data_IF_794089150560
#
_entry.id   IF_794089150560
#
_cell.length_a   1.000
_cell.length_b   1.000
_cell.length_c   1.000
_cell.angle_alpha   90.00
_cell.angle_beta   90.00
_cell.angle_gamma   90.00
#
_symmetry.space_group_name_H-M   'P 1'
#
loop_
_entity.id
_entity.type
_entity.pdbx_description
1 polymer ?
#
# COMPACT_ATOMS: atom_id res chain seq x y z
N UNK A 1 30.15 4.78 -10.92
CA UNK A 1 31.00 4.78 -9.90
C UNK A 1 31.22 3.44 -9.55
N UNK A 2 30.01 2.37 -10.03
CA UNK A 2 30.08 1.03 -9.37
C UNK A 2 30.87 0.04 -10.47
N UNK A 3 30.90 0.41 -11.51
CA UNK A 3 31.81 -0.42 -12.87
C UNK A 3 33.49 -0.19 -12.69
N UNK A 4 33.89 0.83 -11.46
CA UNK A 4 35.37 0.90 -11.53
C UNK A 4 35.51 1.30 -10.37
N UNK A 5 34.69 0.61 -9.24
CA UNK A 5 35.54 0.64 -7.43
C UNK A 5 35.91 -0.31 -7.35
N UNK A 6 37.21 -1.42 -8.58
CA UNK A 6 37.73 -2.35 -7.95
C UNK A 6 36.67 -3.13 -7.83
N UNK A 7 35.61 -3.61 -7.35
CA UNK A 7 35.25 -5.20 -7.58
C UNK A 7 35.36 -6.13 -8.77
N UNK A 8 35.82 -6.87 -9.16
CA UNK A 8 35.86 -7.73 -10.65
C UNK A 8 34.26 -8.06 -11.19
N UNK A 9 34.16 -8.02 -12.18
CA UNK A 9 32.88 -8.29 -13.14
C UNK A 9 31.51 -7.37 -12.08
N UNK A 10 31.84 -6.83 -11.93
CA UNK A 10 30.52 -5.44 -11.37
C UNK A 10 29.53 -5.80 -12.27
N UNK A 11 28.14 -6.32 -12.17
CA UNK A 11 27.64 -5.98 -12.72
C UNK A 11 26.21 -4.54 -12.37
N UNK A 12 25.77 -3.46 -13.53
CA UNK A 12 25.20 -2.52 -12.90
C UNK A 12 24.10 -2.65 -13.77
N UNK A 13 22.80 -2.21 -12.98
CA UNK A 13 21.33 -2.69 -13.78
C UNK A 13 20.88 -1.00 -13.79
N UNK A 14 20.21 -0.44 -15.09
CA UNK A 14 19.33 0.38 -14.65
C UNK A 14 18.01 -0.34 -15.34
N UNK A 15 17.15 -0.49 -14.36
CA UNK A 15 16.01 -1.16 -14.59
C UNK A 15 14.65 -0.32 -14.45
N UNK A 16 13.29 -0.72 -15.63
CA UNK A 16 12.48 -0.06 -15.42
C UNK A 16 11.28 -1.42 -15.42
N UNK A 17 9.71 -0.55 -15.62
CA UNK A 17 8.79 -1.81 -16.17
C UNK A 17 9.07 -2.14 -17.47
N UNK A 18 9.75 -1.18 -18.51
CA UNK A 18 9.78 -1.85 -19.82
C UNK A 18 11.44 -1.46 -20.17
N UNK A 19 12.11 -1.96 -20.70
CA UNK A 19 13.22 -1.95 -21.29
C UNK A 19 13.51 -0.97 -21.88
N UNK A 20 12.39 -0.28 -22.90
CA UNK A 20 12.86 0.58 -23.60
C UNK A 20 13.36 2.00 -22.66
N UNK A 21 12.33 2.08 -21.50
CA UNK A 21 12.10 3.48 -20.53
C UNK A 21 13.22 3.18 -19.68
N UNK A 22 14.13 1.68 -19.05
CA UNK A 22 15.49 1.62 -18.52
C UNK A 22 16.75 2.48 -19.72
N UNK A 23 16.47 2.10 -20.73
CA UNK A 23 17.50 2.66 -21.72
C UNK A 23 17.76 4.50 -21.70
N UNK A 24 16.69 4.84 -21.11
CA UNK A 24 16.85 6.13 -20.92
C UNK A 24 17.72 6.74 -20.22
N UNK A 25 18.28 6.14 -19.00
CA UNK A 25 19.51 6.09 -17.75
C UNK A 25 20.50 6.00 -18.56
N UNK A 26 20.56 4.68 -19.05
CA UNK A 26 21.80 4.28 -19.91
C UNK A 26 22.14 4.83 -21.21
N UNK A 27 21.44 5.33 -21.57
CA UNK A 27 21.53 6.08 -22.98
C UNK A 27 22.72 7.50 -22.52
N UNK A 28 21.82 8.11 -21.19
CA UNK A 28 22.13 9.01 -20.87
C UNK A 28 23.75 9.27 -20.02
N UNK A 29 24.12 8.04 -19.43
CA UNK A 29 25.42 7.51 -19.03
C UNK A 29 26.01 7.36 -20.55
N UNK A 30 25.56 6.81 -21.47
CA UNK A 30 26.57 6.93 -22.52
C UNK A 30 26.94 7.97 -23.54
N UNK A 31 26.19 8.76 -22.64
CA UNK A 31 26.44 10.11 -23.29
C UNK A 31 27.48 10.94 -22.73
N UNK A 32 27.08 10.64 -21.68
CA UNK A 32 28.38 10.96 -20.23
C UNK A 32 30.08 10.55 -20.93
N UNK A 33 29.91 9.14 -21.36
CA UNK A 33 31.11 8.34 -21.67
C UNK A 33 31.75 9.54 -22.83
N UNK A 34 31.01 9.27 -23.58
CA UNK A 34 31.51 9.75 -25.34
C UNK A 34 31.93 11.42 -25.03
N UNK A 35 31.04 11.83 -24.22
CA UNK A 35 31.96 13.42 -24.04
C UNK A 35 33.27 13.21 -23.14
N UNK A 36 33.23 12.63 -22.55
CA UNK A 36 34.78 12.72 -21.72
C UNK A 36 35.41 11.78 -21.73
N UNK A 37 37.19 12.57 -22.23
CA UNK A 37 38.09 11.55 -22.40
C UNK A 37 38.35 10.93 -21.33
N UNK A 38 38.26 10.88 -20.46
CA UNK A 38 38.65 10.39 -18.99
C UNK A 38 37.86 8.84 -19.00
N UNK A 39 36.80 9.47 -19.12
CA UNK A 39 35.73 8.06 -18.91
C UNK A 39 35.84 6.93 -19.89
N UNK A 40 36.01 8.03 -20.95
CA UNK A 40 36.48 6.75 -22.29
C UNK A 40 37.49 6.22 -22.45
N UNK A 41 38.52 6.37 -21.47
CA UNK A 41 39.78 5.66 -21.49
C UNK A 41 39.19 4.25 -20.27
N UNK A 42 38.93 4.04 -19.34
CA UNK A 42 38.32 3.67 -18.69
C UNK A 42 36.92 3.09 -18.77
N UNK A 43 35.80 3.18 -19.57
CA UNK A 43 34.54 2.51 -20.08
C UNK A 43 34.44 2.50 -21.80
N UNK A 44 34.18 1.25 -22.10
CA UNK A 44 34.15 1.04 -23.60
C UNK A 44 32.48 1.43 -23.90
N UNK A 45 32.01 2.22 -24.62
CA UNK A 45 30.69 1.76 -24.77
C UNK A 45 30.14 1.09 -26.37
N UNK A 46 29.53 0.00 -26.01
CA UNK A 46 28.83 -0.93 -26.60
C UNK A 46 27.78 -0.74 -27.15
N UNK A 47 26.90 -1.22 -28.36
CA UNK A 47 25.75 -1.18 -28.19
C UNK A 47 24.37 -1.49 -27.27
N UNK A 48 24.31 -2.09 -26.78
CA UNK A 48 23.73 -3.12 -25.48
C UNK A 48 24.06 -2.63 -24.12
N UNK A 49 25.55 -1.98 -24.22
CA UNK A 49 25.84 -1.94 -22.80
C UNK A 49 27.06 -1.09 -22.72
N UNK A 50 27.54 -0.91 -21.34
CA UNK A 50 29.15 0.00 -20.90
C UNK A 50 29.70 -0.95 -20.76
N UNK A 51 31.13 -1.30 -20.53
CA UNK A 51 31.74 -2.29 -20.39
C UNK A 51 33.01 -1.03 -19.82
N UNK A 52 33.38 -1.39 -18.30
CA UNK A 52 34.40 -1.46 -17.41
C UNK A 52 35.78 -2.12 -18.04
N UNK A 53 36.66 -1.12 -18.61
CA UNK A 53 37.65 -1.83 -19.24
C UNK A 53 38.34 -2.39 -18.11
N UNK A 54 38.99 -1.95 -16.65
CA UNK A 54 39.84 -2.55 -15.46
C UNK A 54 39.46 -3.48 -14.87
N UNK A 55 37.83 -3.60 -14.91
CA UNK A 55 37.14 -5.09 -13.73
C UNK A 55 36.48 -5.56 -14.68
N UNK A 56 36.38 -5.75 -15.96
CA UNK A 56 35.04 -6.41 -16.96
C UNK A 56 33.56 -5.57 -16.13
N UNK A 57 33.31 -5.05 -15.66
CA UNK A 57 32.02 -4.72 -15.34
C UNK A 57 31.35 -4.30 -16.55
N UNK A 58 29.95 -4.41 -16.29
CA UNK A 58 29.24 -4.15 -17.22
C UNK A 58 28.01 -3.21 -16.69
N UNK A 59 27.30 -2.12 -17.54
CA UNK A 59 26.10 -1.70 -17.23
C UNK A 59 25.10 -1.79 -18.43
N UNK A 60 24.35 -2.32 -17.95
CA UNK A 60 22.75 -2.97 -18.49
C UNK A 60 21.77 -1.99 -18.63
N UNK A 61 20.91 -1.91 -19.64
CA UNK A 61 19.29 -1.97 -19.05
C UNK A 61 18.56 -2.86 -19.07
N UNK A 62 17.64 -3.03 -17.52
CA UNK A 62 17.22 -4.42 -17.80
C UNK A 62 15.04 -4.11 -17.83
N UNK A 63 14.34 -4.72 -17.86
CA UNK A 63 12.62 -4.52 -18.27
C UNK A 63 12.43 -5.78 -17.28
N UNK A 64 11.45 -5.49 -17.15
CA UNK A 64 10.37 -6.49 -16.61
C UNK A 64 10.12 -7.68 -17.44
N UNK A 65 9.79 -7.26 -18.32
CA UNK A 65 9.59 -7.79 -20.03
C UNK A 65 10.78 -9.03 -20.47
N UNK A 66 11.48 -8.48 -19.35
CA UNK A 66 13.34 -9.57 -19.99
C UNK A 66 13.03 -11.25 -19.45
N UNK A 67 13.24 -12.18 -20.19
CA UNK A 67 12.88 -13.80 -20.33
C UNK A 67 13.86 -14.24 -19.25
N UNK A 68 14.71 -13.59 -18.74
CA UNK A 68 15.99 -13.88 -18.27
C UNK A 68 16.31 -12.93 -16.96
N UNK A 69 15.51 -13.02 -15.88
CA UNK A 69 15.58 -12.46 -14.53
C UNK A 69 16.58 -13.19 -13.74
N UNK A 70 16.44 -14.33 -13.94
CA UNK A 70 17.34 -15.48 -13.07
C UNK A 70 18.75 -15.03 -12.94
N UNK A 71 20.23 -15.55 -12.16
CA UNK A 71 20.98 -15.67 -12.23
C UNK A 71 21.84 -14.10 -12.02
N UNK A 72 21.32 -13.16 -12.18
CA UNK A 72 21.61 -11.57 -11.55
C UNK A 72 22.67 -11.71 -10.74
N UNK A 73 24.20 -10.71 -10.86
CA UNK A 73 25.11 -10.87 -10.24
C UNK A 73 25.34 -9.19 -9.75
N UNK A 74 24.23 -8.86 -8.97
CA UNK A 74 23.82 -6.85 -8.75
C UNK A 74 25.01 -6.73 -8.11
N UNK A 75 25.86 -5.70 -8.54
CA UNK A 75 26.86 -4.77 -7.72
C UNK A 75 26.00 -3.44 -7.61
N UNK A 76 25.42 -3.11 -8.23
CA UNK A 76 24.17 -1.79 -8.34
C UNK A 76 23.56 -1.64 -9.32
N UNK A 77 22.25 -1.76 -8.84
CA UNK A 77 20.67 -0.99 -9.67
C UNK A 77 20.71 0.23 -9.31
N UNK A 78 19.81 1.12 -10.45
CA UNK A 78 19.13 1.96 -10.66
C UNK A 78 17.48 2.19 -10.81
N UNK A 79 16.34 1.73 -10.03
CA UNK A 79 15.37 1.50 -10.32
C UNK A 79 14.06 2.78 -10.55
N UNK A 80 13.95 2.76 -11.62
CA UNK A 80 13.13 4.38 -12.07
C UNK A 80 11.47 4.06 -12.00
N UNK A 81 11.00 4.69 -11.60
CA UNK A 81 9.29 4.68 -11.58
C UNK A 81 8.51 3.71 -10.76
N UNK A 82 9.27 3.77 -9.85
CA UNK A 82 8.80 2.40 -9.12
C UNK A 82 7.47 2.37 -8.74
N UNK A 83 6.84 3.75 -8.50
CA UNK A 83 5.07 3.57 -8.37
C UNK A 83 4.35 2.62 -9.45
N UNK A 84 4.90 2.78 -10.65
CA UNK A 84 4.19 1.72 -11.87
C UNK A 84 4.62 0.30 -11.91
N UNK A 85 5.66 -0.04 -10.97
CA UNK A 85 5.86 -1.53 -10.84
C UNK A 85 4.47 -2.19 -10.29
N UNK A 86 4.27 -3.06 -11.28
CA UNK A 86 2.63 -3.51 -10.89
C UNK A 86 2.79 -5.08 -9.87
N UNK A 87 4.23 -5.45 -9.88
CA UNK A 87 4.41 -6.63 -9.25
C UNK A 87 6.28 -6.35 -8.77
N UNK A 88 6.40 -6.93 -7.49
CA UNK A 88 7.57 -7.02 -7.12
C UNK A 88 9.12 -7.82 -7.59
N UNK A 89 8.42 -8.53 -8.28
CA UNK A 89 9.35 -9.67 -8.73
C UNK A 89 10.67 -9.06 -9.58
N UNK A 90 10.54 -8.38 -10.01
CA UNK A 90 11.97 -7.74 -10.57
C UNK A 90 12.73 -6.91 -9.72
N UNK A 91 12.43 -6.23 -8.71
CA UNK A 91 12.62 -5.74 -7.44
C UNK A 91 13.34 -6.76 -6.63
N UNK A 92 12.50 -8.04 -6.63
CA UNK A 92 13.03 -9.18 -5.24
C UNK A 92 14.46 -9.61 -6.21
N UNK A 93 14.16 -10.27 -7.34
CA UNK A 93 15.42 -10.48 -8.42
C UNK A 93 16.43 -9.81 -8.34
N UNK A 94 16.26 -8.40 -8.59
CA UNK A 94 17.84 -7.62 -8.46
C UNK A 94 17.88 -7.51 -6.42
N UNK A 95 17.66 -7.64 -5.58
CA UNK A 95 17.71 -7.20 -4.47
C UNK A 95 18.61 -8.99 -4.04
N UNK A 96 17.66 -9.99 -4.49
CA UNK A 96 18.57 -11.25 -4.04
C UNK A 96 19.59 -11.76 -4.80
N UNK A 97 20.09 -11.03 -5.82
CA UNK A 97 21.04 -10.55 -6.97
C UNK A 97 22.16 -9.61 -6.48
N UNK A 98 22.05 -9.35 -5.22
CA UNK A 98 23.11 -8.46 -4.48
C UNK A 98 24.38 -9.40 -3.72
N UNK A 99 23.52 -10.41 -3.13
CA UNK A 99 23.99 -11.22 -2.12
C UNK A 99 25.25 -11.81 -1.99
N UNK A 100 26.07 -12.04 -3.39
CA UNK A 100 27.16 -12.46 -3.65
C UNK A 100 28.13 -10.91 -3.35
N UNK A 101 27.83 -9.84 -3.30
CA UNK A 101 28.48 -8.78 -3.32
C UNK A 101 28.70 -7.96 -1.92
N UNK A 102 30.12 -7.59 -1.83
CA UNK A 102 30.03 -6.73 -0.70
C UNK A 102 29.47 -5.05 -0.28
N UNK A 103 29.32 -4.94 -1.58
CA UNK A 103 29.07 -3.53 -1.58
C UNK A 103 27.93 -2.93 -2.55
N UNK A 104 27.29 -4.09 -2.77
CA UNK A 104 25.47 -3.40 -3.52
C UNK A 104 24.96 -2.32 -3.42
N UNK A 105 24.72 -1.67 -4.12
CA UNK A 105 24.43 0.21 -4.29
C UNK A 105 23.11 -0.07 -5.28
N UNK A 106 21.21 0.18 -4.40
CA UNK A 106 20.60 0.24 -5.60
C UNK A 106 19.82 1.57 -5.27
N UNK A 107 19.29 1.97 -6.09
CA UNK A 107 19.35 3.46 -5.63
C UNK A 107 17.58 3.37 -6.58
N UNK A 108 16.71 4.01 -5.87
CA UNK A 108 15.12 4.11 -6.37
C UNK A 108 14.84 5.35 -6.50
N UNK A 109 14.47 5.90 -7.70
CA UNK A 109 13.67 6.61 -7.72
C UNK A 109 12.86 7.22 -8.36
N UNK A 110 11.47 7.39 -8.25
CA UNK A 110 9.80 8.09 -8.41
C UNK A 110 9.02 8.92 -8.09
N UNK A 111 8.11 9.14 -8.68
CA UNK A 111 6.98 9.84 -8.21
C UNK A 111 6.13 9.28 -7.42
N UNK A 112 5.22 10.18 -6.52
CA UNK A 112 4.00 9.07 -6.25
C UNK A 112 3.12 8.78 -7.71
N UNK A 113 2.18 7.95 -7.75
CA UNK A 113 1.42 7.26 -8.40
C UNK A 113 0.13 7.07 -8.04
N UNK A 114 -0.69 5.89 -8.86
CA UNK A 114 -2.03 5.63 -8.57
C UNK A 114 -2.35 4.24 -8.64
N UNK A 115 -1.28 3.28 -8.54
CA UNK A 115 -0.83 2.21 -8.20
C UNK A 115 -0.98 2.35 -6.70
N UNK A 116 -1.63 1.35 -5.85
CA UNK A 116 -1.60 0.88 -4.52
C UNK A 116 -1.04 -0.45 -4.23
N UNK A 117 -0.61 -0.86 -2.76
CA UNK A 117 -0.05 -2.10 -2.63
C UNK A 117 0.66 -2.41 -3.47
N UNK A 118 1.97 -1.50 -4.00
CA UNK A 118 3.34 -2.00 -5.07
C UNK A 118 4.82 -1.73 -4.31
N UNK A 119 5.38 -1.96 -4.56
CA UNK A 119 7.28 -1.80 -3.64
C UNK A 119 6.87 -0.37 -3.73
N UNK A 120 6.38 0.57 -4.27
CA UNK A 120 6.57 1.72 -4.03
C UNK A 120 5.48 2.55 -2.81
N UNK A 121 4.79 1.44 -2.57
CA UNK A 121 4.25 1.68 -0.90
C UNK A 121 4.55 1.12 0.22
N UNK A 122 5.09 0.11 -0.38
CA UNK A 122 6.10 -0.14 0.84
C UNK A 122 7.40 -0.13 1.07
N UNK A 123 8.16 0.75 -0.22
CA UNK A 123 9.02 1.46 0.00
C UNK A 123 9.34 2.77 0.80
N UNK A 124 8.05 3.82 0.20
CA UNK A 124 7.71 5.03 0.69
C UNK A 124 7.82 4.35 2.55
N UNK A 125 6.36 3.61 2.89
CA UNK A 125 6.58 3.33 4.09
C UNK A 125 7.45 2.66 4.81
N UNK A 126 8.33 2.55 4.84
CA UNK A 126 10.29 1.91 5.23
C UNK A 126 10.71 3.41 5.19
N UNK A 127 10.63 4.63 4.32
CA UNK A 127 11.02 5.47 4.14
C UNK A 127 10.61 6.57 5.90
N UNK A 128 9.25 6.88 5.43
CA UNK A 128 8.39 7.75 6.01
C UNK A 128 8.94 6.75 7.90
N UNK A 129 8.82 5.70 8.16
CA UNK A 129 9.58 5.06 9.66
C UNK A 129 10.72 5.44 10.05
N UNK A 130 11.65 5.54 8.81
CA UNK A 130 13.19 6.09 8.90
C UNK A 130 13.44 7.06 8.93
N UNK A 131 13.04 7.67 8.64
CA UNK A 131 12.57 9.64 8.57
C UNK A 131 12.03 9.97 10.29
N UNK A 132 11.14 9.41 10.65
CA UNK A 132 10.49 9.44 11.72
C UNK A 132 11.31 9.30 13.46
N UNK A 133 12.20 8.20 13.17
CA UNK A 133 13.08 7.20 13.90
C UNK A 133 14.10 8.02 14.14
N UNK A 134 14.57 8.60 13.13
CA UNK A 134 15.70 9.76 12.83
C UNK A 134 15.02 11.10 14.03
N UNK A 135 13.91 11.59 13.79
CA UNK A 135 12.85 12.28 14.98
C UNK A 135 13.35 12.28 16.12
N UNK A 136 12.52 11.16 16.06
CA UNK A 136 12.15 10.68 17.62
C UNK A 136 12.97 9.70 18.44
N UNK A 137 14.18 9.21 17.70
CA UNK A 137 15.01 8.46 18.45
C UNK A 137 14.81 6.69 18.59
N UNK A 138 15.69 5.97 18.84
CA UNK A 138 15.34 4.48 18.78
C UNK A 138 15.22 4.54 20.34
N UNK A 139 14.87 3.06 20.65
CA UNK A 139 14.69 2.61 22.37
C UNK A 139 15.80 2.46 22.33
N UNK A 140 16.27 2.27 24.09
CA UNK A 140 17.78 1.71 24.32
C UNK A 140 17.61 -0.02 23.96
N UNK A 141 18.86 -0.22 23.50
CA UNK A 141 18.74 -1.24 22.97
C UNK A 141 18.23 -1.66 21.42
N UNK A 142 17.50 -0.76 20.92
CA UNK A 142 16.70 -1.31 19.66
C UNK A 142 18.03 -1.25 18.32
N UNK A 143 17.73 -1.86 17.23
CA UNK A 143 18.65 -1.90 16.07
C UNK A 143 17.39 -0.97 15.25
N UNK A 144 18.27 -0.24 14.58
CA UNK A 144 17.77 0.36 13.24
C UNK A 144 17.28 -0.93 11.92
N UNK A 145 16.17 -1.11 11.85
CA UNK A 145 15.96 -2.44 10.75
C UNK A 145 16.20 -1.41 9.55
N UNK A 146 16.70 -0.11 9.44
CA UNK A 146 16.39 0.19 8.04
C UNK A 146 18.20 0.79 8.09
N UNK A 147 19.08 0.06 8.87
CA UNK A 147 20.35 0.84 9.06
C UNK A 147 20.95 1.61 8.00
N UNK A 148 21.04 0.59 6.79
CA UNK A 148 21.60 0.84 5.22
C UNK A 148 20.45 1.76 4.05
N UNK A 149 19.19 1.93 4.68
CA UNK A 149 18.46 2.58 3.88
C UNK A 149 18.55 4.21 4.40
N UNK A 150 18.80 5.22 2.83
CA UNK A 150 18.55 6.33 2.79
C UNK A 150 17.26 6.74 2.19
N UNK A 151 16.53 7.45 3.07
CA UNK A 151 15.38 8.11 2.30
C UNK A 151 15.48 9.26 2.00
N UNK A 152 14.84 9.63 1.06
CA UNK A 152 14.54 11.29 0.62
C UNK A 152 13.17 11.78 0.09
N UNK A 153 12.51 11.83 0.52
CA UNK A 153 11.06 12.63 0.28
C UNK A 153 11.23 14.01 -0.59
N UNK A 154 10.32 14.29 -1.16
CA UNK A 154 10.21 15.61 -1.52
C UNK A 154 8.51 15.49 -1.91
N UNK A 155 7.52 15.96 -1.04
CA UNK A 155 6.10 16.12 -1.60
C UNK A 155 5.74 17.41 -0.54
N UNK A 156 4.31 17.52 -0.76
CA UNK A 156 3.40 18.78 -0.10
C UNK A 156 2.93 18.00 1.14
N UNK A 157 2.99 18.61 2.30
CA UNK A 157 2.68 18.18 3.27
C UNK A 157 1.50 17.82 3.72
N UNK A 158 0.28 18.72 2.88
CA UNK A 158 -0.99 18.09 2.53
C UNK A 158 -1.28 18.57 1.15
N UNK A 159 -2.45 18.09 0.77
CA UNK A 159 -3.15 17.75 -0.39
C UNK A 159 -3.41 19.37 -1.09
N UNK A 160 -4.24 19.98 -0.59
CA UNK A 160 -4.82 21.26 -0.16
C UNK A 160 -3.43 22.48 -0.94
N UNK A 161 -1.96 22.11 -0.64
CA UNK A 161 -1.06 23.03 -0.41
C UNK A 161 -0.55 22.87 -2.36
N UNK A 162 -1.49 22.85 -3.01
CA UNK A 162 -1.15 22.60 -4.28
C UNK A 162 -1.44 23.94 -5.55
N UNK A 163 -2.26 24.36 -4.81
CA UNK A 163 -2.68 25.92 -4.69
C UNK A 163 -1.56 27.27 -4.07
N UNK A 164 -1.37 26.47 -3.12
CA UNK A 164 0.11 27.61 -3.00
C UNK A 164 1.26 27.36 -3.80
N UNK A 165 1.86 28.89 -4.26
CA UNK A 165 3.41 28.95 -4.90
C UNK A 165 4.72 28.86 -4.04
N UNK A 166 3.80 28.98 -2.72
CA UNK A 166 5.11 29.11 -1.52
C UNK A 166 5.51 27.89 -1.49
N UNK A 167 4.64 26.58 -1.59
CA UNK A 167 4.65 25.22 -0.39
C UNK A 167 5.22 24.35 -2.25
N UNK A 168 5.20 25.05 -3.46
CA UNK A 168 5.82 24.44 -4.64
C UNK A 168 7.12 23.33 -3.90
N UNK A 169 7.96 24.24 -3.65
CA UNK A 169 9.64 23.53 -3.52
C UNK A 169 9.54 22.66 -2.86
N UNK A 170 8.74 22.44 -1.47
CA UNK A 170 8.55 21.54 -0.97
C UNK A 170 8.74 19.88 -1.81
N UNK A 171 7.90 19.52 -2.99
CA UNK A 171 7.91 19.32 -3.54
C UNK A 171 8.84 19.18 -4.50
N UNK A 172 9.29 20.39 -4.96
CA UNK A 172 9.98 20.64 -6.30
C UNK A 172 11.28 21.34 -5.98
N UNK A 173 12.19 20.67 -5.40
CA UNK A 173 13.64 21.84 -4.63
C UNK A 173 14.29 22.02 -5.83
N UNK A 174 13.83 21.70 -7.07
CA UNK A 174 14.46 22.57 -8.18
C UNK A 174 14.14 23.07 -8.65
N UNK A 175 13.34 23.51 -8.20
CA UNK A 175 11.92 24.61 -9.14
C UNK A 175 12.40 26.11 -8.64
N UNK A 176 12.87 26.59 -10.75
CA UNK A 176 13.17 28.00 -10.66
C UNK A 176 14.38 27.43 -11.74
N UNK A 177 15.09 26.29 -11.35
CA UNK A 177 16.39 26.13 -11.78
C UNK A 177 16.21 24.81 -12.99
N UNK A 178 15.73 23.22 -12.63
CA UNK A 178 15.58 22.15 -12.93
C UNK A 178 14.62 22.44 -13.73
N UNK A 179 13.39 22.74 -13.03
CA UNK A 179 11.98 22.49 -13.27
C UNK A 179 11.53 24.65 -13.33
N UNK A 180 10.96 24.45 -14.38
CA UNK A 180 10.67 25.93 -14.60
C UNK A 180 9.13 26.44 -14.28
N UNK A 181 9.62 27.46 -13.46
CA UNK A 181 8.32 27.96 -12.69
C UNK A 181 7.07 28.24 -13.31
N UNK A 182 7.45 28.42 -14.53
CA UNK A 182 6.13 29.41 -15.53
C UNK A 182 5.61 27.62 -15.97
N UNK A 183 6.31 27.39 -16.37
CA UNK A 183 5.52 25.54 -16.42
C UNK A 183 4.55 25.59 -15.46
N UNK A 184 5.14 25.03 -14.26
CA UNK A 184 4.55 24.25 -13.06
C UNK A 184 2.47 25.55 -12.93
N UNK A 185 3.28 26.98 -13.30
CA UNK A 185 2.41 27.86 -12.82
C UNK A 185 1.07 27.71 -14.16
N UNK A 186 1.51 27.50 -15.17
CA UNK A 186 0.67 26.99 -16.34
C UNK A 186 -0.49 25.87 -15.98
N UNK A 187 0.12 24.57 -15.54
CA UNK A 187 -0.14 23.12 -14.90
C UNK A 187 -1.15 23.80 -14.01
N UNK A 188 -0.86 24.25 -13.24
CA UNK A 188 -1.69 24.61 -11.66
C UNK A 188 -3.03 25.43 -12.07
N UNK A 189 -2.78 26.48 -13.04
CA UNK A 189 -3.83 27.34 -13.77
C UNK A 189 -5.00 26.27 -14.66
N UNK A 190 -4.12 25.60 -15.49
CA UNK A 190 -5.07 24.43 -16.44
C UNK A 190 -5.86 23.73 -15.29
N UNK A 191 -5.66 22.80 -14.17
CA UNK A 191 -5.60 22.31 -13.30
C UNK A 191 -7.04 23.17 -12.25
N UNK A 192 -6.46 24.17 -11.70
CA UNK A 192 -7.98 24.94 -11.32
C UNK A 192 -9.15 25.53 -12.05
N UNK A 193 -8.96 25.09 -13.73
CA UNK A 193 -9.83 25.40 -14.51
C UNK A 193 -10.61 24.19 -15.00
N UNK A 194 -10.10 23.08 -15.00
CA UNK A 194 -10.33 21.67 -14.69
C UNK A 194 -9.95 20.30 -13.76
N UNK A 195 -11.15 20.75 -12.97
CA UNK A 195 -10.61 19.47 -12.06
C UNK A 195 -10.10 17.88 -12.28
N UNK A 196 -10.18 17.22 -13.54
CA UNK A 196 -9.78 16.24 -14.12
C UNK A 196 -8.13 15.94 -14.21
N UNK A 197 -8.09 17.20 -14.30
CA UNK A 197 -5.87 17.42 -14.39
C UNK A 197 -5.43 17.58 -13.31
N UNK A 198 -6.60 17.51 -11.96
CA UNK A 198 -5.89 17.59 -10.54
C UNK A 198 -5.03 16.34 -10.32
N UNK A 199 -5.50 15.34 -10.34
CA UNK A 199 -4.95 13.99 -9.94
C UNK A 199 -3.69 13.77 -10.47
N UNK A 200 -3.40 14.18 -12.10
CA UNK A 200 -2.13 13.90 -12.58
C UNK A 200 -0.96 15.18 -12.02
N UNK A 201 -1.84 16.22 -12.11
CA UNK A 201 -0.91 17.35 -11.38
C UNK A 201 -0.57 16.85 -9.76
N UNK A 202 -1.08 16.47 -8.95
CA UNK A 202 -0.53 15.62 -7.92
C UNK A 202 0.08 14.83 -7.75
N UNK A 203 -0.04 13.87 -8.38
CA UNK A 203 1.19 12.56 -8.51
C UNK A 203 2.24 13.09 -9.16
N UNK A 204 2.02 13.95 -10.35
CA UNK A 204 3.81 14.01 -10.92
C UNK A 204 4.32 14.93 -10.84
N UNK A 205 3.84 15.87 -10.24
CA UNK A 205 4.14 17.25 -9.96
C UNK A 205 4.38 17.27 -8.46
N UNK A 206 3.68 16.76 -7.80
CA UNK A 206 4.06 17.43 -6.21
C UNK A 206 4.14 16.24 -5.20
N UNK A 207 3.65 14.77 -6.26
CA UNK A 207 4.45 13.74 -5.16
C UNK A 207 3.13 13.28 -4.05
N UNK A 208 1.89 13.98 -4.57
CA UNK A 208 1.06 13.31 -3.78
C UNK A 208 -0.04 11.62 -4.03
N UNK A 209 0.02 10.76 -3.44
CA UNK A 209 -0.96 9.49 -3.88
C UNK A 209 -2.13 10.08 -4.09
N UNK A 210 -2.53 9.35 -5.41
CA UNK A 210 -3.96 9.80 -5.63
C UNK A 210 -4.66 7.96 -6.05
N UNK A 211 -6.48 7.97 -5.31
CA UNK A 211 -6.62 7.16 -5.69
C UNK A 211 -7.34 6.65 -7.09
N UNK A 212 -8.07 6.14 -7.42
CA UNK A 212 -9.16 6.04 -9.02
C UNK A 212 -10.12 6.90 -8.92
N UNK A 213 -10.30 7.69 -9.82
CA UNK A 213 -11.94 8.71 -10.39
C UNK A 213 -12.89 8.26 -9.30
N UNK A 214 -13.54 6.40 -9.56
CA UNK A 214 -14.76 6.24 -9.23
C UNK A 214 -14.49 6.13 -7.53
N UNK A 215 -13.50 5.92 -7.04
CA UNK A 215 -13.07 5.79 -5.47
C UNK A 215 -14.20 6.11 -4.95
N UNK A 216 -14.34 5.16 -3.78
CA UNK A 216 -15.21 5.56 -2.14
C UNK A 216 -14.28 6.80 -1.55
N UNK A 217 -13.47 6.43 -1.29
CA UNK A 217 -12.55 7.57 -0.68
C UNK A 217 -11.57 7.77 -1.56
N UNK A 218 -11.26 9.28 -1.09
CA UNK A 218 -9.53 9.91 -1.74
C UNK A 218 -8.41 9.30 -1.01
N UNK A 219 -7.16 9.07 -1.75
CA UNK A 219 -6.21 8.34 -0.76
C UNK A 219 -6.06 9.33 0.68
N UNK A 220 -6.22 10.23 0.60
CA UNK A 220 -6.14 11.42 1.74
C UNK A 220 -6.90 10.76 2.63
N UNK A 221 -8.09 10.93 2.56
CA UNK A 221 -9.65 10.43 3.38
C UNK A 221 -8.84 9.54 3.83
N UNK A 222 -8.55 8.30 2.89
CA UNK A 222 -8.43 6.80 3.72
C UNK A 222 -7.34 6.16 4.06
N UNK A 223 -6.35 7.64 4.43
CA UNK A 223 -4.84 7.24 4.75
C UNK A 223 -5.01 7.58 6.46
N UNK A 224 -4.54 6.82 7.46
CA UNK A 224 -4.28 7.18 8.58
C UNK A 224 -2.88 6.38 9.03
N UNK A 225 -2.14 7.02 9.38
CA UNK A 225 -0.61 6.26 10.33
C UNK A 225 -0.89 6.13 12.15
N UNK A 226 -1.85 7.29 12.16
CA UNK A 226 -2.03 6.58 13.68
C UNK A 226 -1.80 5.24 14.31
N UNK A 227 -1.09 4.78 15.10
CA UNK A 227 -0.92 3.65 15.35
C UNK A 227 -1.60 3.13 17.27
N UNK A 228 -1.75 2.19 17.38
CA UNK A 228 -2.27 1.93 19.07
C UNK A 228 -1.86 0.39 19.28
N UNK A 229 -1.37 0.10 20.50
CA UNK A 229 -1.32 -0.72 21.05
C UNK A 229 -2.82 -1.56 21.36
N UNK A 230 -2.81 -2.82 21.02
CA UNK A 230 -3.91 -3.25 21.13
C UNK A 230 -4.70 -3.61 22.58
N UNK A 231 -3.50 -3.98 23.75
CA UNK A 231 -3.59 -3.81 25.12
C UNK A 231 -4.39 -2.47 25.35
N UNK A 232 -4.20 -1.26 24.77
CA UNK A 232 -5.30 0.02 25.31
C UNK A 232 -6.94 -0.20 24.77
N UNK A 233 -7.21 -1.28 24.16
CA UNK A 233 -8.71 -1.13 23.81
C UNK A 233 -8.92 -2.61 24.96
N UNK A 234 -8.00 -3.44 25.80
CA UNK A 234 -8.72 -4.32 26.63
C UNK A 234 -9.16 -4.05 27.73
N UNK A 235 -10.36 -5.07 27.51
CA UNK A 235 -11.74 -4.83 28.38
C UNK A 235 -12.74 -3.72 27.96
N UNK A 236 -12.79 -3.94 26.55
CA UNK A 236 -13.60 -3.16 25.86
C UNK A 236 -15.26 -3.83 24.98
N UNK A 237 -15.82 -3.17 24.62
CA UNK A 237 -17.01 -3.67 23.83
C UNK A 237 -16.97 -3.19 22.31
N UNK A 238 -17.15 -4.47 21.67
CA UNK A 238 -16.94 -4.00 19.95
C UNK A 238 -17.99 -4.43 19.15
N UNK A 239 -18.45 -3.71 18.42
CA UNK A 239 -19.28 -4.76 17.10
C UNK A 239 -18.06 -4.97 16.22
N UNK A 240 -18.73 -6.74 15.69
CA UNK A 240 -18.17 -7.19 14.78
C UNK A 240 -18.49 -7.30 13.69
N UNK A 241 -18.31 -7.67 12.27
CA UNK A 241 -17.53 -7.44 10.71
C UNK A 241 -17.41 -8.70 10.30
N UNK A 242 -17.72 -9.41 9.17
CA UNK A 242 -17.46 -10.29 8.12
C UNK A 242 -17.62 -10.18 6.72
N UNK A 243 -16.31 -10.37 6.10
CA UNK A 243 -16.90 -10.61 4.93
C UNK A 243 -16.00 -11.93 3.95
N UNK A 244 -16.75 -13.41 3.98
CA UNK A 244 -16.08 -14.39 3.79
C UNK A 244 -16.45 -14.82 2.41
N UNK A 245 -15.16 -15.17 2.19
CA UNK A 245 -15.06 -15.73 0.87
C UNK A 245 -14.49 -17.20 1.05
N UNK A 246 -14.74 -18.00 0.09
CA UNK A 246 -14.50 -19.69 -0.03
C UNK A 246 -13.01 -19.82 -0.85
N UNK A 247 -13.12 -19.73 -1.90
CA UNK A 247 -11.88 -19.40 -2.66
C UNK A 247 -10.99 -18.41 -3.22
N UNK A 248 -11.18 -17.44 -3.78
CA UNK A 248 -10.82 -16.39 -4.72
C UNK A 248 -10.43 -15.47 -4.17
N UNK A 249 -11.10 -14.48 -3.53
CA UNK A 249 -11.49 -13.13 -2.33
C UNK A 249 -10.79 -13.37 -1.34
N UNK A 250 -10.42 -12.99 -0.84
CA UNK A 250 -9.74 -12.55 0.76
C UNK A 250 -11.12 -12.87 1.65
N UNK A 251 -11.00 -13.32 2.82
CA UNK A 251 -12.18 -13.30 3.97
C UNK A 251 -11.21 -12.23 4.92
N UNK A 252 -12.21 -11.51 5.29
CA UNK A 252 -11.71 -10.36 6.29
C UNK A 252 -12.89 -10.17 7.42
N UNK A 253 -12.48 -10.27 8.83
CA UNK A 253 -13.13 -9.59 10.06
C UNK A 253 -12.41 -8.86 10.80
N UNK A 254 -13.75 -8.28 11.03
CA UNK A 254 -13.35 -6.60 11.67
C UNK A 254 -13.84 -6.51 13.24
N UNK A 255 -13.15 -5.85 13.74
CA UNK A 255 -14.07 -5.62 15.01
C UNK A 255 -13.74 -3.81 15.29
N UNK A 256 -15.09 -3.25 15.24
CA UNK A 256 -14.98 -1.68 15.88
C UNK A 256 -15.17 -1.55 17.06
N UNK A 257 -14.36 -0.77 17.93
CA UNK A 257 -14.28 -0.28 19.41
C UNK A 257 -14.39 1.24 19.51
N UNK A 258 -14.98 1.79 20.67
CA UNK A 258 -15.36 2.85 20.51
C UNK A 258 -14.93 2.87 22.36
N UNK A 259 -14.09 4.04 23.10
CA UNK A 259 -14.11 4.09 24.04
C UNK A 259 -15.17 5.22 25.16
N UNK A 260 -15.64 5.56 26.15
CA UNK A 260 -15.74 6.60 26.42
C UNK A 260 -15.41 8.04 26.44
N UNK A 261 -15.68 8.99 25.93
CA UNK A 261 -15.00 9.92 25.62
C UNK A 261 -14.26 10.36 24.72
N UNK A 262 -13.97 9.42 23.91
CA UNK A 262 -13.05 9.19 22.85
C UNK A 262 -14.23 9.01 21.37
N UNK A 263 -14.22 9.88 20.54
CA UNK A 263 -14.32 9.99 19.28
C UNK A 263 -13.71 9.48 18.09
N UNK A 264 -12.65 8.26 18.40
CA UNK A 264 -12.19 7.48 17.32
C UNK A 264 -13.20 6.58 17.58
N UNK A 265 -13.38 5.57 16.45
CA UNK A 265 -13.28 4.26 16.21
C UNK A 265 -12.17 3.49 15.63
N UNK A 266 -11.82 2.66 16.39
CA UNK A 266 -10.58 1.49 16.67
C UNK A 266 -10.85 0.13 15.42
N UNK A 267 -10.65 0.35 14.65
CA UNK A 267 -10.90 -0.80 13.54
C UNK A 267 -9.36 -1.93 13.66
N UNK A 268 -9.97 -3.01 14.25
CA UNK A 268 -9.25 -4.03 14.18
C UNK A 268 -9.53 -5.19 13.09
N UNK A 269 -8.58 -5.84 12.43
CA UNK A 269 -8.80 -6.19 11.55
C UNK A 269 -8.07 -7.33 10.94
N UNK A 270 -8.42 -8.52 10.81
CA UNK A 270 -7.55 -9.79 10.79
C UNK A 270 -8.30 -10.13 9.00
N UNK A 271 -6.88 -10.60 8.10
CA UNK A 271 -7.36 -11.16 6.76
C UNK A 271 -6.58 -12.29 6.43
N UNK A 272 -7.90 -13.44 5.97
CA UNK A 272 -7.12 -14.53 6.00
C UNK A 272 -7.32 -15.24 4.09
N UNK A 273 -6.73 -15.93 3.94
CA UNK A 273 -5.75 -16.72 2.49
C UNK A 273 -6.13 -18.28 2.66
N UNK A 274 -6.37 -18.67 1.67
CA UNK A 274 -5.66 -20.33 1.50
C UNK A 274 -4.15 -20.62 1.33
N UNK A 275 -3.65 -21.42 2.17
CA UNK A 275 -2.17 -21.46 2.31
C UNK A 275 -1.62 -22.01 0.47
N UNK A 276 -2.61 -23.00 0.61
CA UNK A 276 -2.14 -23.69 -0.98
C UNK A 276 -2.34 -22.72 -2.34
N UNK A 277 -2.82 -21.96 -2.10
CA UNK A 277 -3.15 -20.87 -3.42
C UNK A 277 -2.28 -19.27 -2.55
N UNK A 278 -1.30 -19.40 -1.86
CA UNK A 278 -0.82 -17.99 -1.50
C UNK A 278 0.26 -17.19 -2.33
N UNK A 279 1.41 -18.20 -3.18
CA UNK A 279 2.02 -17.68 -4.03
C UNK A 279 1.57 -17.33 -5.55
N UNK A 280 0.14 -18.25 -5.27
CA UNK A 280 -0.63 -17.87 -6.86
C UNK A 280 -1.13 -16.76 -6.78
N UNK A 281 -1.54 -16.14 -5.24
CA UNK A 281 -2.47 -14.70 -5.27
C UNK A 281 -1.29 -13.87 -5.16
N UNK A 282 0.08 -13.91 -4.62
CA UNK A 282 0.91 -13.09 -4.45
C UNK A 282 0.98 -12.31 -5.88
N UNK A 283 1.23 -13.56 -7.06
CA UNK A 283 1.87 -13.54 -8.34
C UNK A 283 0.30 -12.88 -9.06
N UNK A 284 -0.90 -13.04 -8.89
CA UNK A 284 -2.08 -12.31 -9.79
C UNK A 284 -2.50 -11.82 -9.08
N UNK A 285 -2.68 -11.16 -8.50
CA UNK A 285 -2.75 -9.50 -7.45
C UNK A 285 -1.89 -8.55 -7.16
N UNK A 286 -0.40 -9.58 -7.41
CA UNK A 286 0.45 -8.28 -7.77
C UNK A 286 0.55 -7.69 -6.19
N UNK A 287 0.16 -8.24 -4.93
CA UNK A 287 -0.09 -7.66 -3.96
C UNK A 287 1.42 -8.59 -2.87
N UNK A 288 1.98 -7.81 -2.06
CA UNK A 288 2.85 -8.20 -0.79
C UNK A 288 2.19 -8.77 0.32
N UNK A 289 1.25 -10.31 -0.01
CA UNK A 289 1.15 -11.13 1.21
C UNK A 289 1.67 -11.78 2.15
N UNK A 290 3.11 -11.95 1.47
CA UNK A 290 3.77 -12.36 2.75
C UNK A 290 4.51 -11.31 3.65
N UNK A 291 4.43 -9.74 3.02
CA UNK A 291 5.03 -8.85 3.71
C UNK A 291 3.72 -8.67 5.20
N UNK A 292 2.24 -9.02 4.97
CA UNK A 292 1.19 -8.56 5.50
C UNK A 292 1.00 -9.83 6.67
N UNK A 293 1.69 -11.03 5.62
CA UNK A 293 1.78 -12.08 6.79
C UNK A 293 2.70 -12.22 7.46
N UNK A 294 4.11 -11.72 7.73
CA UNK A 294 4.76 -11.38 8.37
C UNK A 294 4.09 -10.37 9.93
N UNK A 295 3.23 -9.12 9.29
CA UNK A 295 3.24 -8.38 10.52
C UNK A 295 1.68 -8.74 10.98
N UNK A 296 1.33 -9.94 10.70
CA UNK A 296 0.38 -10.48 11.04
C UNK A 296 -0.83 -9.95 10.62
N UNK A 297 -1.15 -9.74 9.89
CA UNK A 297 -2.35 -8.86 8.99
C UNK A 297 -3.00 -10.23 9.01
N UNK A 298 -2.10 -10.97 8.41
CA UNK A 298 -2.82 -11.92 7.28
C UNK A 298 -2.73 -13.37 7.39
N UNK A 299 -3.48 -14.58 7.96
CA UNK A 299 -3.48 -15.50 8.14
C UNK A 299 -3.87 -16.06 7.51
N UNK A 300 -3.10 -17.64 7.28
CA UNK A 300 -3.12 -18.63 6.23
C UNK A 300 -3.54 -19.80 6.56
N UNK A 301 -4.53 -20.09 5.81
CA UNK A 301 -5.73 -21.19 6.56
C UNK A 301 -5.24 -22.39 5.56
N UNK A 302 -5.23 -23.34 6.53
CA UNK A 302 -4.22 -24.47 5.46
C UNK A 302 -5.22 -25.20 4.45
N UNK A 303 -5.02 -25.69 3.38
CA UNK A 303 -5.21 -26.10 2.40
C UNK A 303 -5.95 -25.23 1.40
N UNK A 304 -6.44 -25.53 0.38
CA UNK A 304 -6.83 -24.85 -0.59
C UNK A 304 -8.19 -23.85 -0.35
N UNK A 305 -8.90 -23.88 0.41
CA UNK A 305 -10.42 -22.81 0.89
C UNK A 305 -9.81 -22.29 2.14
N UNK A 306 -10.50 -21.23 2.32
CA UNK A 306 -10.23 -20.85 3.70
C UNK A 306 -11.50 -21.59 4.70
N UNK A 307 -10.82 -22.11 5.94
CA UNK A 307 -11.16 -23.18 6.88
C UNK A 307 -12.23 -21.81 7.66
N UNK A 308 -12.95 -21.47 7.95
CA UNK A 308 -13.62 -20.61 8.63
C UNK A 308 -13.45 -20.56 10.30
N UNK A 309 -13.34 -21.80 10.83
CA UNK A 309 -13.34 -22.13 12.11
C UNK A 309 -11.71 -21.16 12.10
N UNK A 310 -10.94 -20.50 11.41
CA UNK A 310 -9.83 -19.84 11.57
C UNK A 310 -10.21 -18.01 11.91
N UNK A 311 -11.43 -17.91 11.08
CA UNK A 311 -12.18 -16.34 11.42
C UNK A 311 -13.00 -16.89 12.95
N UNK A 312 -13.58 -17.82 13.10
CA UNK A 312 -14.36 -18.30 14.78
C UNK A 312 -12.75 -17.97 15.27
N UNK A 313 -11.53 -18.20 15.23
CA UNK A 313 -11.13 -18.85 16.25
C UNK A 313 -10.30 -17.42 16.67
N UNK A 314 -10.60 -16.38 15.37
CA UNK A 314 -10.00 -15.24 15.67
C UNK A 314 -10.51 -13.76 17.04
N UNK A 315 -11.97 -14.31 16.14
CA UNK A 315 -13.00 -13.55 17.29
C UNK A 315 -12.72 -13.96 18.50
N UNK A 316 -13.09 -15.63 18.78
CA UNK A 316 -12.92 -16.22 20.35
C UNK A 316 -11.07 -15.42 20.89
N UNK A 317 -10.08 -15.65 20.03
CA UNK A 317 -8.82 -14.94 20.89
C UNK A 317 -9.18 -13.17 21.12
N UNK A 318 -9.64 -12.49 20.04
CA UNK A 318 -10.13 -11.68 20.74
C UNK A 318 -10.47 -11.06 22.05
N UNK A 319 -12.04 -11.84 22.23
CA UNK A 319 -12.75 -12.23 23.32
C UNK A 319 -11.67 -12.43 24.33
N UNK A 320 -11.32 -13.47 24.43
CA UNK A 320 -10.47 -14.36 25.50
C UNK A 320 -9.37 -13.62 26.26
N UNK A 321 -8.17 -13.52 24.83
CA UNK A 321 -6.99 -12.62 25.12
C UNK A 321 -7.08 -11.22 25.37
N UNK A 322 -7.61 -10.39 24.75
CA UNK A 322 -7.88 -9.19 25.02
C UNK A 322 -9.03 -8.82 25.57
N UNK A 323 -10.01 -9.40 26.01
CA UNK A 323 -11.32 -8.84 26.95
C UNK A 323 -11.81 -7.86 25.90
N UNK A 324 -11.78 -8.31 24.75
CA UNK A 324 -12.41 -7.66 23.93
C UNK A 324 -13.58 -8.14 23.21
N UNK A 325 -15.09 -7.47 23.38
CA UNK A 325 -16.16 -8.82 23.58
C UNK A 325 -17.48 -8.40 22.25
N UNK A 326 -17.33 -9.01 21.21
CA UNK A 326 -18.59 -8.33 20.37
C UNK A 326 -19.52 -8.90 20.85
N UNK A 327 -20.32 -7.22 20.89
CA UNK A 327 -21.82 -7.33 21.62
C UNK A 327 -23.30 -7.71 20.31
N UNK A 328 -22.36 -7.41 18.77
CA UNK A 328 -23.18 -8.08 17.59
C UNK A 328 -22.03 -8.57 16.03
N UNK A 329 -22.11 -9.31 15.89
CA UNK A 329 -21.04 -9.44 14.50
C UNK A 329 -21.96 -9.28 13.13
N UNK A 330 -21.92 -8.43 12.46
CA UNK A 330 -22.78 -7.96 11.36
C UNK A 330 -22.00 -9.12 9.82
N UNK A 331 -22.68 -9.67 9.46
CA UNK A 331 -22.00 -10.60 8.37
C UNK A 331 -23.08 -10.63 7.29
N UNK A 332 -22.48 -10.82 5.95
CA UNK A 332 -23.49 -11.34 4.90
C UNK A 332 -24.26 -12.67 4.70
N UNK A 333 -25.64 -12.93 4.54
CA UNK A 333 -25.99 -14.16 4.41
C UNK A 333 -25.56 -15.19 3.24
N UNK A 334 -25.29 -14.31 2.55
CA UNK A 334 -24.57 -15.39 1.05
C UNK A 334 -23.08 -16.11 1.97
N UNK A 335 -23.04 -17.45 1.43
CA UNK A 335 -22.34 -18.51 1.61
C UNK A 335 -21.77 -18.79 3.01
N UNK A 336 -22.81 -18.22 4.40
CA UNK A 336 -22.21 -18.39 5.42
C UNK A 336 -22.65 -18.95 6.97
N UNK A 337 -24.13 -19.54 6.38
CA UNK A 337 -25.06 -20.66 7.10
C UNK A 337 -24.33 -21.56 7.72
N UNK A 338 -23.42 -22.20 7.58
CA UNK A 338 -22.20 -23.26 8.42
C UNK A 338 -21.68 -22.16 9.40
N UNK A 339 -20.91 -21.53 9.05
CA UNK A 339 -20.45 -20.65 10.05
C UNK A 339 -21.16 -19.94 11.08
N UNK A 340 -22.10 -19.38 10.92
CA UNK A 340 -23.09 -18.63 11.56
C UNK A 340 -23.83 -19.87 12.69
N UNK A 341 -23.95 -21.07 12.05
CA UNK A 341 -24.38 -22.34 13.23
C UNK A 341 -22.80 -22.32 14.76
N UNK A 342 -21.98 -22.09 13.70
CA UNK A 342 -20.91 -22.25 14.73
C UNK A 342 -20.66 -20.99 15.84
N UNK A 343 -20.53 -19.59 15.05
CA UNK A 343 -20.74 -18.39 15.91
C UNK A 343 -21.49 -18.45 17.23
N UNK A 344 -22.98 -19.04 16.45
CA UNK A 344 -23.68 -18.66 17.69
C UNK A 344 -24.18 -20.00 18.34
N UNK A 345 -23.10 -20.97 18.24
CA UNK A 345 -22.50 -22.04 19.19
C UNK A 345 -21.57 -21.93 20.19
N UNK A 346 -20.69 -20.87 20.06
CA UNK A 346 -19.81 -19.56 20.63
C UNK A 346 -20.28 -19.24 21.29
N UNK A 347 -21.36 -18.51 21.40
CA UNK A 347 -22.20 -17.38 22.31
C UNK A 347 -21.99 -15.91 21.77
N UNK A 348 -22.06 -16.30 20.43
CA UNK A 348 -21.63 -14.83 19.57
C UNK A 348 -23.14 -14.40 18.68
N UNK A 349 -23.67 -13.04 18.93
CA UNK A 349 -24.57 -12.90 18.21
C UNK A 349 -24.76 -12.04 16.91
N UNK A 350 -25.30 -13.11 16.10
CA UNK A 350 -25.57 -12.64 14.77
C UNK A 350 -26.11 -11.99 14.11
N UNK A 351 -25.36 -11.19 12.98
CA UNK A 351 -26.65 -9.95 12.73
C UNK A 351 -26.29 -9.87 11.02
N UNK A 352 -27.73 -10.04 10.03
CA UNK A 352 -27.55 -10.34 8.94
C UNK A 352 -27.68 -8.89 8.65
N UNK A 353 -26.55 -8.53 7.42
CA UNK A 353 -26.07 -7.09 6.66
C UNK A 353 -26.63 -7.36 5.56
N UNK A 354 -27.43 -6.91 4.66
CA UNK A 354 -28.13 -6.95 3.56
C UNK A 354 -27.21 -6.00 2.29
N UNK A 355 -26.73 -6.68 1.60
CA UNK A 355 -25.59 -5.79 0.47
C UNK A 355 -25.82 -5.17 -0.31
N UNK A 356 -27.68 -4.15 -0.22
CA UNK A 356 -28.03 -3.25 -1.55
C UNK A 356 -28.04 -2.23 -0.48
N UNK A 357 -27.44 -1.58 -1.79
CA UNK A 357 -27.79 -0.04 -1.71
C UNK A 357 -28.31 0.80 -0.69
N UNK A 358 -29.86 0.19 -0.59
CA UNK A 358 -30.61 0.66 0.50
C UNK A 358 -30.49 0.41 1.75
N UNK A 359 -29.38 -0.44 2.35
CA UNK A 359 -28.75 -1.05 3.28
C UNK A 359 -27.65 -0.44 3.67
N UNK A 360 -26.64 -0.39 2.71
CA UNK A 360 -25.22 0.21 3.38
C UNK A 360 -25.62 1.73 2.39
N UNK A 361 -26.15 2.49 1.74
CA UNK A 361 -26.33 3.89 1.50
C UNK A 361 -25.46 4.91 2.68
N UNK A 362 -26.31 4.82 3.74
CA UNK A 362 -26.91 5.90 4.81
C UNK A 362 -24.59 5.34 5.77
N UNK A 363 -24.36 3.77 6.34
CA UNK A 363 -23.91 3.63 6.56
C UNK A 363 -22.34 4.00 6.23
N UNK A 364 -22.22 3.91 4.93
CA UNK A 364 -21.37 3.78 3.91
C UNK A 364 -20.99 5.72 3.39
N UNK A 365 -21.77 6.46 3.65
CA UNK A 365 -22.03 8.25 3.74
C UNK A 365 -20.99 8.65 5.46
N UNK A 366 -22.12 8.27 6.15
CA UNK A 366 -21.52 8.39 7.25
C UNK A 366 -20.20 7.42 8.15
N UNK A 367 -19.78 6.63 7.78
CA UNK A 367 -18.04 6.27 7.70
C UNK A 367 -17.21 7.11 7.31
N UNK A 368 -17.35 7.49 5.86
CA UNK A 368 -16.91 7.95 4.82
C UNK A 368 -16.39 9.34 5.44
N UNK A 369 -17.44 10.16 6.34
CA UNK A 369 -17.57 11.26 6.96
C UNK A 369 -16.37 11.29 8.19
N UNK A 370 -15.91 9.69 8.45
CA UNK A 370 -15.34 9.58 9.87
C UNK A 370 -14.01 9.46 9.34
N UNK A 371 -14.07 8.37 8.51
CA UNK A 371 -12.21 8.34 7.54
C UNK A 371 -11.53 9.83 7.19
N UNK A 372 -12.94 10.78 6.36
CA UNK A 372 -12.42 12.06 6.16
C UNK A 372 -11.81 12.89 7.20
N UNK A 373 -12.50 12.42 8.68
CA UNK A 373 -12.16 13.49 9.82
C UNK A 373 -11.11 12.74 10.74
N UNK A 374 -10.44 11.77 9.78
CA UNK A 374 -9.82 11.13 10.83
C UNK A 374 -9.89 10.42 12.03
N UNK A 375 -11.21 9.89 11.87
CA UNK A 375 -11.96 9.54 13.26
C UNK A 375 -11.58 7.97 13.23
N UNK A 376 -11.58 7.07 11.94
CA UNK A 376 -11.17 5.86 11.75
C UNK A 376 -9.72 5.19 11.71
N UNK A 377 -9.31 4.88 13.19
CA UNK A 377 -8.15 4.22 13.45
C UNK A 377 -7.89 2.90 13.16
N UNK A 378 -7.07 2.55 12.05
CA UNK A 378 -7.16 1.40 11.71
C UNK A 378 -5.68 0.90 12.38
N UNK A 379 -5.12 1.17 13.15
CA UNK A 379 -2.99 0.92 13.34
C UNK A 379 -2.71 0.58 12.06
N UNK A 380 -2.55 1.74 11.40
CA UNK A 380 -1.77 1.60 10.25
C UNK A 380 -1.97 0.51 9.37
N UNK A 381 -2.69 -0.38 9.14
CA UNK A 381 -2.87 -1.57 8.44
C UNK A 381 -2.54 -1.11 6.50
N UNK A 382 -1.70 -1.62 6.51
CA UNK A 382 -1.60 -0.92 4.94
C UNK A 382 -2.16 -1.97 3.99
N UNK A 383 -3.16 -3.48 4.06
CA UNK A 383 -3.72 -4.49 4.03
C UNK A 383 -5.24 -3.89 3.78
N UNK A 384 -5.79 -3.21 4.74
CA UNK A 384 -7.05 -2.19 5.09
C UNK A 384 -6.78 -0.97 4.08
N UNK A 385 -5.90 -0.15 3.80
CA UNK A 385 -5.70 0.71 3.46
C UNK A 385 -6.35 0.47 1.78
N UNK A 386 -5.40 -0.53 1.23
CA UNK A 386 -5.32 -1.19 0.05
C UNK A 386 -6.79 -1.44 0.04
N UNK A 387 -7.71 -2.52 0.53
CA UNK A 387 -9.00 -2.51 0.46
C UNK A 387 -9.68 -1.50 0.52
N UNK A 388 -9.67 0.04 1.25
CA UNK A 388 -10.37 1.03 1.20
C UNK A 388 -10.16 1.95 -0.06
N UNK A 389 -8.78 2.00 -0.86
CA UNK A 389 -8.67 2.58 -2.12
C UNK A 389 -8.82 2.45 -2.98
N UNK A 390 -9.30 0.47 -2.87
CA UNK A 390 -9.55 -0.24 -3.87
C UNK A 390 -11.41 -0.22 -4.42
N UNK A 391 -12.06 0.11 -3.13
CA UNK A 391 -13.52 0.35 -3.17
C UNK A 391 -13.68 1.66 -4.03
N UNK A 392 -14.52 1.01 -5.04
CA UNK A 392 -15.69 1.93 -5.55
C UNK A 392 -16.79 2.09 -5.26
N UNK A 393 -18.09 3.47 -5.59
CA UNK A 393 -19.17 3.27 -5.43
C UNK A 393 -20.10 2.81 -7.03
N UNK A 394 -21.44 2.14 -6.44
CA UNK A 394 -22.08 2.32 -7.51
C UNK A 394 -23.35 2.80 -7.20
N UNK A 395 -23.75 3.50 -7.45
CA UNK A 395 -25.37 4.68 -7.46
C UNK A 395 -26.20 4.00 -7.98
N UNK A 396 -27.64 3.70 -7.10
CA UNK A 396 -29.13 3.19 -7.66
C UNK A 396 -29.57 4.62 -7.99
N UNK A 397 -30.69 4.52 -8.70
CA UNK A 397 -31.78 5.62 -9.33
C UNK A 397 -32.06 6.68 -8.11
N UNK A 398 -31.86 6.12 -6.79
CA UNK A 398 -32.48 7.18 -5.83
C UNK A 398 -31.06 7.59 -5.27
N UNK A 399 -29.92 7.71 -5.89
CA UNK A 399 -28.44 7.83 -5.48
C UNK A 399 -28.06 7.58 -4.21
N UNK A 400 -28.14 5.81 -3.94
CA UNK A 400 -28.12 5.59 -2.85
C UNK A 400 -26.76 4.84 -3.48
N UNK A 401 -25.54 4.40 -2.36
CA UNK A 401 -24.56 4.35 -3.06
C UNK A 401 -24.55 2.81 -2.17
N UNK A 402 -23.53 1.57 -2.81
CA UNK A 402 -23.00 0.70 -2.69
C UNK A 402 -21.83 0.24 -2.78
N UNK A 403 -20.52 -0.41 -2.48
CA UNK A 403 -19.44 -0.84 -2.61
C UNK A 403 -19.63 -1.02 -3.78
N UNK A 404 -18.11 -1.73 -4.41
CA UNK A 404 -18.06 -2.58 -5.64
C UNK A 404 -16.09 -2.00 -6.01
N UNK A 405 -16.25 -3.25 -6.51
CA UNK A 405 -14.52 -3.47 -7.39
C UNK A 405 -14.29 -2.34 -8.16
N UNK A 406 -14.23 -1.95 -8.33
CA UNK A 406 -14.01 -0.66 -9.75
C UNK A 406 -13.72 -1.37 -11.11
N UNK A 407 -12.94 -1.34 -12.07
CA UNK A 407 -12.35 -1.64 -13.01
C UNK A 407 -11.32 -2.68 -13.60
N UNK A 408 -10.84 -3.09 -12.49
CA UNK A 408 -9.88 -3.80 -12.05
C UNK A 408 -10.30 -4.72 -10.93
N UNK A 409 -10.97 -6.39 -11.98
CA UNK A 409 -11.32 -6.97 -11.47
C UNK A 409 -10.47 -7.85 -10.01
N UNK A 410 -9.19 -7.84 -10.15
CA UNK A 410 -8.48 -8.20 -9.00
C UNK A 410 -8.32 -7.24 -7.81
N UNK A 411 -9.00 -5.83 -7.60
CA UNK A 411 -9.14 -5.57 -7.11
C UNK A 411 -10.08 -5.60 -5.79
N UNK A 412 -9.10 -5.91 -4.52
CA UNK A 412 -9.99 -6.62 -2.96
C UNK A 412 -10.20 -5.19 -2.24
N UNK A 413 -11.80 -5.62 -1.86
CA UNK A 413 -12.31 -4.83 -0.99
C UNK A 413 -13.00 -5.45 0.00
N UNK A 414 -12.21 -6.50 0.42
CA UNK A 414 -13.65 -7.66 1.37
C UNK A 414 -13.04 -7.15 3.16
N UNK A 415 -12.11 -6.83 2.55
CA UNK A 415 -11.61 -5.86 4.23
C UNK A 415 -12.68 -4.57 4.55
N UNK A 416 -12.77 -3.61 3.45
CA UNK A 416 -13.91 -2.85 3.56
C UNK A 416 -15.47 -2.95 3.58
N UNK A 417 -15.55 -4.43 3.23
CA UNK A 417 -16.79 -4.76 3.21
C UNK A 417 -17.26 -5.32 4.63
N UNK A 418 -16.42 -6.04 5.20
CA UNK A 418 -15.84 -6.41 6.52
C UNK A 418 -16.25 -5.10 7.59
N UNK A 419 -16.07 -3.47 7.21
CA UNK A 419 -16.13 -2.69 8.17
C UNK A 419 -17.43 -2.33 8.26
N UNK A 420 -17.78 -2.30 6.73
CA UNK A 420 -18.96 -1.91 6.68
C UNK A 420 -20.03 -2.95 6.88
N UNK A 421 -20.16 -4.02 7.17
CA UNK A 421 -20.66 -5.21 7.86
C UNK A 421 -21.22 -4.86 9.33
N UNK A 422 -19.45 -4.55 10.15
CA UNK A 422 -19.56 -4.24 11.28
C UNK A 422 -20.75 -2.63 11.29
N UNK A 423 -20.16 -1.78 10.62
CA UNK A 423 -20.96 -0.19 10.90
C UNK A 423 -21.81 -0.08 10.79
N UNK A 424 -22.28 -0.57 9.77
CA UNK A 424 -24.04 -1.06 9.83
C UNK A 424 -24.65 -1.53 10.85
N UNK A 425 -23.85 -2.67 11.76
CA UNK A 425 -24.82 -2.81 12.78
C UNK A 425 -24.70 -1.92 13.94
N UNK A 426 -23.66 -0.99 13.81
CA UNK A 426 -22.76 -0.04 14.75
C UNK A 426 -23.72 1.47 14.47
N UNK A 427 -24.47 1.71 13.44
CA UNK A 427 -24.92 3.08 12.84
C UNK A 427 -26.49 2.12 13.33
N UNK A 428 -27.02 1.26 13.25
CA UNK A 428 -28.67 1.35 13.60
C UNK A 428 -28.34 0.92 14.88
N UNK A 429 -27.33 0.87 15.92
CA UNK A 429 -27.03 0.17 17.48
C UNK A 429 -26.73 1.41 17.87
N UNK A 430 -26.78 2.39 17.59
CA UNK A 430 -25.66 3.24 18.48
C UNK A 430 -25.63 3.97 19.69
N UNK A 431 -26.87 3.86 20.22
CA UNK A 431 -27.58 4.57 20.78
C UNK A 431 -27.29 3.26 22.40
N UNK A 432 -27.77 1.84 22.07
CA UNK A 432 -27.56 1.43 22.71
C UNK A 432 -26.00 0.71 22.85
N UNK A 433 -25.13 0.67 21.74
CA UNK A 433 -23.86 0.46 22.03
C UNK A 433 -23.48 1.67 22.98
N UNK A 434 -23.53 2.90 23.01
CA UNK A 434 -23.15 3.98 23.83
C UNK A 434 -23.30 3.64 25.00
N UNK A 435 -24.96 3.18 25.50
CA UNK A 435 -25.01 3.16 26.67
C UNK A 435 -24.31 1.94 27.07
N UNK A 436 -23.54 0.79 26.60
CA UNK A 436 -22.63 -0.53 27.04
C UNK A 436 -21.14 0.41 27.14
N UNK A 437 -20.79 1.20 27.01
CA UNK A 437 -19.35 2.12 27.08
C UNK A 437 -19.65 2.75 27.87
#
# INVERSE_FOLDING_TARGET
LQIADGEAGAEVYAAATKKDQAKLVWLEAKRMVNKSPSLRKRIKPLVAELVGLPNDSTFKPLGADSETLDGLNVSGAMLDEIHAWKDKNLYDVIVDGTSSREQPLIVMITTAGTVRNSVYDQKYDEAKDKINRLETGYAEGEQDPHERFLPIIYELDNRNEWVDPNCWKKANPGLGTIKKLDQLETKVAKAKANPLLIKNLLTKDFNIPETSEEAWLTYEEAYNDAAYDIEFLRNTYAVGGADLSSTTDLTCATLLVMKPNDSTIYAIQQYFLPEENFDQRCKEDKVPYDYYHERGWLTLSQGNKIDYKDVTAWFVKMHQQYSITPVWIGYDPYNSKYWIDEMVEMGFDMRVVRQGALTLSQPMKEIASDFAGKRVNYNHNQLTLWNLTNTCVKYDDNDNIRPIKGKNQRARIDGTVSILNAYTILYENMTDFKALI
#
